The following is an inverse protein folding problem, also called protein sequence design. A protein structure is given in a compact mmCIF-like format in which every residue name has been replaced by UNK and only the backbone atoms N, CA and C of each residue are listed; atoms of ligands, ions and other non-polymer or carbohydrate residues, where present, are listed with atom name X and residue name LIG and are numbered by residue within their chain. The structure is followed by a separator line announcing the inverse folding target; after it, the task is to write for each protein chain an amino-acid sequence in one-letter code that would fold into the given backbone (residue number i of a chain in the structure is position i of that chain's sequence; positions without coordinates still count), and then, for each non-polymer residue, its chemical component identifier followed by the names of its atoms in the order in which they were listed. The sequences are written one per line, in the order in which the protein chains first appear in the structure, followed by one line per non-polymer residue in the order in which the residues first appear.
data_IF_999368002654
#
_entry.id   IF_999368002654
#
_cell.length_a   1.000
_cell.length_b   1.000
_cell.length_c   1.000
_cell.angle_alpha   90.00
_cell.angle_beta   90.00
_cell.angle_gamma   90.00
#
_symmetry.space_group_name_H-M   'P 1'
#
loop_
_entity.id
_entity.type
_entity.pdbx_description
1 polymer ?
#
# COMPACT_ATOMS: atom_id res chain seq x y z
N UNK A 1 -4.95 18.74 32.75
CA UNK A 1 -6.11 18.54 33.92
C UNK A 1 -6.57 16.82 33.76
N UNK A 2 -6.10 15.78 34.49
CA UNK A 2 -7.46 14.91 34.24
C UNK A 2 -7.10 13.12 33.10
N UNK A 3 -6.60 12.57 33.74
CA UNK A 3 -6.83 10.99 33.76
C UNK A 3 -6.53 10.25 32.83
N UNK A 4 -5.26 9.73 32.29
CA UNK A 4 -4.97 8.31 31.76
C UNK A 4 -6.09 7.43 30.78
N UNK A 5 -5.45 7.10 29.83
CA UNK A 5 -5.09 6.14 29.61
C UNK A 5 -3.48 5.94 28.44
N UNK A 6 -2.81 5.39 29.02
CA UNK A 6 -1.97 3.87 28.83
C UNK A 6 -2.42 3.41 27.36
N UNK A 7 -1.19 3.36 26.60
CA UNK A 7 -0.44 2.01 26.42
C UNK A 7 1.01 2.81 25.82
N UNK A 8 2.26 2.71 26.17
CA UNK A 8 3.76 2.28 26.12
C UNK A 8 4.71 2.04 27.19
N UNK A 9 4.67 1.27 27.54
CA UNK A 9 5.99 0.44 28.22
C UNK A 9 5.46 -1.10 29.08
N UNK A 10 4.53 -1.63 28.28
CA UNK A 10 5.32 -3.12 28.77
C UNK A 10 5.97 -3.85 27.53
N UNK A 11 7.04 -3.59 28.08
CA UNK A 11 8.43 -5.19 27.58
C UNK A 11 9.37 -4.92 28.09
N UNK A 12 9.82 -4.27 29.53
CA UNK A 12 11.32 -4.71 30.07
C UNK A 12 11.10 -5.36 31.36
N UNK A 13 9.48 -5.88 32.16
CA UNK A 13 9.65 -6.50 33.09
C UNK A 13 9.43 -8.13 32.85
N UNK A 14 10.06 -8.58 31.34
CA UNK A 14 10.18 -10.13 31.40
C UNK A 14 11.41 -10.83 31.21
N UNK A 15 12.43 -9.97 31.73
CA UNK A 15 14.44 -10.01 31.87
C UNK A 15 14.31 -10.74 32.82
N UNK A 16 13.41 -10.73 34.34
CA UNK A 16 14.55 -11.28 35.44
C UNK A 16 13.92 -12.04 36.04
N UNK A 17 12.79 -12.81 35.56
CA UNK A 17 12.40 -14.43 36.39
C UNK A 17 12.92 -15.74 35.52
N UNK A 18 14.42 -15.52 35.74
CA UNK A 18 14.84 -16.84 35.99
C UNK A 18 16.37 -17.04 36.86
N UNK A 19 16.10 -17.53 38.50
CA UNK A 19 17.00 -18.13 38.51
C UNK A 19 16.21 -19.47 39.54
N UNK A 20 16.81 -20.87 39.37
CA UNK A 20 16.61 -21.90 40.12
C UNK A 20 16.95 -21.53 41.58
N UNK A 21 16.30 -21.85 42.49
CA UNK A 21 16.84 -22.04 43.75
C UNK A 21 17.23 -23.89 43.59
N UNK A 22 18.50 -24.42 44.03
CA UNK A 22 18.71 -25.68 44.26
C UNK A 22 20.60 -25.65 45.21
N UNK A 23 20.56 -26.47 45.76
CA UNK A 23 21.56 -26.96 46.73
C UNK A 23 22.43 -25.64 47.86
N UNK A 24 21.81 -26.11 49.17
CA UNK A 24 22.95 -27.18 50.31
C UNK A 24 22.25 -27.36 51.60
N UNK A 25 21.61 -28.54 51.92
CA UNK A 25 21.57 -29.24 53.02
C UNK A 25 23.12 -29.10 53.76
N UNK A 26 23.05 -28.87 55.24
CA UNK A 26 23.16 -28.91 56.13
C UNK A 26 24.91 -29.59 57.07
N UNK A 27 25.49 -29.37 58.20
CA UNK A 27 24.85 -29.91 59.46
C UNK A 27 25.22 -28.88 60.99
N UNK A 28 23.98 -29.66 61.70
CA UNK A 28 24.07 -28.91 62.93
C UNK A 28 25.10 -29.64 63.41
N UNK A 29 26.30 -29.37 64.04
CA UNK A 29 26.82 -29.07 65.50
C UNK A 29 27.98 -28.01 65.89
N UNK A 30 27.42 -26.94 66.03
CA UNK A 30 28.19 -25.86 66.68
C UNK A 30 27.31 -25.06 67.62
N UNK A 31 25.77 -25.07 67.70
CA UNK A 31 24.46 -25.04 69.11
C UNK A 31 25.01 -24.58 70.20
N UNK A 32 26.08 -25.33 70.95
CA UNK A 32 26.27 -25.91 72.40
C UNK A 32 27.67 -25.25 73.26
N UNK A 33 28.71 -24.52 72.06
CA UNK A 33 29.82 -24.05 72.70
C UNK A 33 29.90 -22.84 73.26
N UNK A 34 28.84 -21.51 72.38
CA UNK A 34 28.98 -20.26 72.57
C UNK A 34 28.04 -19.50 73.63
N UNK A 35 27.04 -20.66 74.59
CA UNK A 35 26.34 -19.97 75.72
C UNK A 35 26.61 -19.72 76.35
N UNK A 36 27.83 -20.11 77.17
CA UNK A 36 28.60 -19.67 78.60
C UNK A 36 30.19 -19.39 78.16
N UNK A 37 30.22 -18.09 77.76
CA UNK A 37 30.94 -16.73 78.38
C UNK A 37 30.97 -16.00 77.36
N UNK A 38 30.96 -14.61 78.00
CA UNK A 38 31.45 -13.04 77.28
C UNK A 38 29.76 -12.17 77.26
N UNK A 39 29.06 -12.13 78.18
CA UNK A 39 28.05 -10.96 78.37
C UNK A 39 28.39 -9.84 78.31
N UNK A 40 29.85 -9.61 78.40
CA UNK A 40 29.94 -7.88 78.50
C UNK A 40 30.73 -7.24 77.52
N UNK A 41 31.42 -8.08 75.95
CA UNK A 41 32.32 -7.86 75.15
C UNK A 41 31.20 -7.34 73.45
N UNK A 42 29.69 -7.79 73.57
CA UNK A 42 29.03 -7.45 72.43
C UNK A 42 28.17 -6.21 71.91
N UNK A 43 28.42 -5.29 72.88
CA UNK A 43 27.42 -3.84 72.93
C UNK A 43 28.75 -2.97 72.24
N UNK A 44 29.98 -2.80 72.61
CA UNK A 44 30.67 -1.64 71.81
C UNK A 44 31.02 -2.38 70.55
N UNK A 45 31.39 -3.59 69.93
CA UNK A 45 31.60 -3.91 68.57
C UNK A 45 30.39 -4.52 67.50
N UNK A 46 29.41 -3.97 67.87
CA UNK A 46 28.43 -3.73 67.09
C UNK A 46 27.74 -2.18 66.49
N UNK A 47 28.16 -1.34 67.17
CA UNK A 47 27.61 -0.17 66.97
C UNK A 47 29.12 0.40 66.61
N UNK A 48 30.22 -0.01 66.66
CA UNK A 48 31.41 -0.10 65.88
C UNK A 48 31.42 -0.38 64.49
N UNK A 49 30.69 -1.81 64.33
CA UNK A 49 30.86 -2.31 63.29
C UNK A 49 29.65 -1.72 61.95
N UNK A 50 27.96 -1.69 62.58
CA UNK A 50 27.30 -0.68 62.23
C UNK A 50 27.56 0.88 61.88
N UNK A 51 28.88 1.42 62.26
CA UNK A 51 29.17 2.88 62.33
C UNK A 51 30.11 2.30 61.08
N UNK A 52 31.10 1.51 60.70
CA UNK A 52 31.89 1.31 59.71
C UNK A 52 30.98 1.19 58.80
N UNK A 53 30.45 0.03 58.73
CA UNK A 53 29.06 -0.23 57.47
C UNK A 53 28.08 0.89 57.32
N UNK A 54 27.80 1.44 57.64
CA UNK A 54 27.33 2.85 57.32
C UNK A 54 27.81 4.28 56.82
N UNK A 55 29.26 4.23 57.53
CA UNK A 55 30.32 5.29 56.73
C UNK A 55 30.64 4.81 55.07
N UNK A 56 30.86 3.41 55.17
CA UNK A 56 31.67 2.89 54.09
C UNK A 56 30.73 3.01 52.39
N UNK A 57 28.96 2.73 53.25
CA UNK A 57 28.01 3.05 52.10
C UNK A 57 27.97 4.21 51.42
N UNK A 58 27.82 5.02 52.42
CA UNK A 58 27.74 6.74 52.54
C UNK A 58 28.70 6.69 51.59
N UNK A 59 30.29 6.47 52.34
CA UNK A 59 31.26 6.73 51.16
C UNK A 59 31.10 6.43 49.88
N UNK A 60 30.69 5.16 49.46
CA UNK A 60 29.99 4.59 48.01
C UNK A 60 29.35 5.43 47.41
N UNK A 61 28.06 6.17 47.93
CA UNK A 61 27.29 6.99 47.43
C UNK A 61 27.48 8.27 47.45
N UNK A 62 28.12 8.51 47.84
CA UNK A 62 29.00 10.34 47.66
C UNK A 62 29.75 9.85 46.75
N UNK A 63 30.21 8.97 46.48
CA UNK A 63 31.40 8.40 45.55
C UNK A 63 30.37 8.55 43.74
N UNK A 64 28.98 8.07 43.71
CA UNK A 64 28.16 7.56 42.70
C UNK A 64 27.64 8.94 42.36
N UNK A 65 26.96 9.05 43.38
CA UNK A 65 25.95 10.78 43.08
C UNK A 65 26.64 11.30 41.78
N UNK A 66 27.81 11.62 41.70
CA UNK A 66 28.22 12.69 40.69
C UNK A 66 28.31 12.75 39.30
N UNK A 67 28.93 10.99 39.49
CA UNK A 67 28.41 10.30 38.18
C UNK A 67 27.19 10.21 37.52
N UNK A 68 26.41 9.82 38.37
CA UNK A 68 25.10 9.48 38.34
C UNK A 68 24.27 11.14 37.51
N UNK A 69 24.65 12.12 38.42
CA UNK A 69 24.58 13.60 37.91
C UNK A 69 25.01 13.95 36.70
N UNK A 70 26.27 13.49 36.43
CA UNK A 70 26.90 14.09 35.37
C UNK A 70 26.04 13.26 33.76
N UNK A 71 25.60 11.76 34.51
CA UNK A 71 24.84 11.25 33.10
C UNK A 71 23.47 12.08 32.56
N UNK A 72 23.16 11.79 34.08
CA UNK A 72 21.54 12.79 34.14
C UNK A 72 21.89 13.73 33.02
N UNK A 73 22.65 14.71 33.35
CA UNK A 73 22.72 16.19 32.41
C UNK A 73 23.01 15.98 31.13
N UNK A 74 24.11 14.89 30.64
CA UNK A 74 24.29 14.90 29.46
C UNK A 74 23.14 14.04 28.62
N UNK A 75 22.37 13.02 29.22
CA UNK A 75 21.40 12.73 28.61
C UNK A 75 20.44 13.80 28.47
N UNK A 76 20.10 14.72 29.53
CA UNK A 76 18.91 15.90 29.66
C UNK A 76 19.68 16.96 28.15
N UNK A 77 21.02 17.53 28.12
CA UNK A 77 21.50 17.88 26.99
C UNK A 77 21.53 17.22 25.60
N UNK A 78 21.32 16.10 25.59
CA UNK A 78 21.32 15.35 24.46
C UNK A 78 19.47 15.61 24.13
N UNK A 79 18.83 15.09 24.66
CA UNK A 79 16.98 15.20 24.51
C UNK A 79 17.21 17.32 24.10
N UNK A 80 17.90 18.19 25.23
CA UNK A 80 17.29 19.60 24.88
C UNK A 80 17.71 20.12 23.74
N UNK A 81 19.22 19.46 22.74
CA UNK A 81 19.53 19.46 21.65
C UNK A 81 18.94 19.03 20.64
N UNK A 82 18.41 17.82 20.97
CA UNK A 82 17.59 16.73 19.82
C UNK A 82 16.34 17.40 19.65
N UNK A 83 15.15 17.71 20.35
CA UNK A 83 14.06 18.62 20.53
C UNK A 83 13.56 19.71 19.51
N UNK A 84 14.65 20.55 19.40
CA UNK A 84 14.32 21.98 18.72
C UNK A 84 14.70 20.81 17.35
N UNK A 85 15.65 20.41 16.54
CA UNK A 85 15.94 19.37 15.27
C UNK A 85 14.53 18.60 15.33
N UNK A 86 14.07 17.55 15.95
CA UNK A 86 12.32 17.22 15.95
C UNK A 86 11.36 18.13 15.68
N UNK A 87 11.20 18.97 16.38
CA UNK A 87 9.98 20.36 16.57
C UNK A 87 10.08 20.70 14.55
N UNK A 88 11.68 21.24 14.42
CA UNK A 88 11.78 21.80 12.95
C UNK A 88 11.30 20.50 11.91
N UNK A 89 11.96 19.18 11.93
CA UNK A 89 11.46 18.25 11.41
C UNK A 89 10.19 18.13 11.22
N UNK A 90 9.26 17.73 12.24
CA UNK A 90 7.61 18.07 12.62
C UNK A 90 7.44 18.98 11.69
N UNK A 91 7.83 20.76 11.80
CA UNK A 91 6.74 22.02 11.64
C UNK A 91 7.26 21.47 10.02
N UNK A 92 8.44 21.15 9.49
CA UNK A 92 8.87 21.14 7.58
C UNK A 92 7.57 20.09 7.68
N UNK A 93 7.53 19.33 8.13
CA UNK A 93 6.20 17.86 7.51
C UNK A 93 4.82 18.14 7.85
N UNK A 94 4.82 19.29 8.48
CA UNK A 94 3.26 19.55 8.99
C UNK A 94 3.06 21.12 7.90
N UNK A 95 4.19 21.61 7.60
CA UNK A 95 3.56 22.29 6.76
C UNK A 95 3.65 21.66 4.69
N UNK A 96 4.64 20.59 4.96
CA UNK A 96 4.22 19.90 3.63
C UNK A 96 3.19 19.16 3.16
N UNK A 97 2.26 19.12 4.83
CA UNK A 97 1.08 18.48 4.27
C UNK A 97 -0.28 19.63 4.60
N UNK A 98 0.36 20.74 4.79
CA UNK A 98 -0.25 21.77 4.58
C UNK A 98 0.00 22.41 3.02
N UNK A 99 1.02 21.89 1.87
CA UNK A 99 1.47 22.29 1.00
C UNK A 99 0.81 21.07 -0.10
N UNK A 100 1.18 19.47 0.95
CA UNK A 100 0.43 18.38 -0.14
C UNK A 100 -1.03 18.93 0.56
N UNK A 101 -2.50 18.95 -0.02
CA UNK A 101 -3.51 19.17 0.33
C UNK A 101 -4.09 17.94 1.20
N UNK A 102 -4.03 17.57 2.01
CA UNK A 102 -4.71 16.66 2.78
C UNK A 102 -6.30 16.70 2.92
N UNK A 103 -6.38 16.65 1.84
CA UNK A 103 -8.11 16.61 1.35
C UNK A 103 -8.84 15.30 2.08
N UNK A 104 -8.96 15.17 3.19
CA UNK A 104 -9.55 14.08 3.91
C UNK A 104 -9.62 12.54 3.96
N UNK A 105 -9.91 11.91 4.74
CA UNK A 105 -9.10 10.32 4.41
C UNK A 105 -9.63 10.01 3.35
N UNK A 106 -9.89 10.48 2.11
CA UNK A 106 -10.42 10.36 0.67
C UNK A 106 -9.61 8.98 0.03
N UNK A 107 -9.87 7.94 -0.28
CA UNK A 107 -9.31 7.44 -0.64
C UNK A 107 -9.32 7.32 -2.45
N UNK A 108 -9.12 7.92 -3.22
CA UNK A 108 -9.10 8.53 -4.63
C UNK A 108 -7.95 7.86 -5.39
N UNK A 109 -8.32 7.56 -6.61
CA UNK A 109 -7.56 6.72 -7.44
C UNK A 109 -7.68 7.49 -8.92
N UNK A 110 -6.15 7.54 -9.75
CA UNK A 110 -5.02 6.84 -9.53
C UNK A 110 -4.41 6.81 -8.14
N UNK A 111 -3.01 6.41 -8.41
CA UNK A 111 -2.14 6.65 -7.17
C UNK A 111 -0.66 6.69 -7.77
N UNK A 112 0.30 6.74 -7.60
CA UNK A 112 1.83 6.27 -7.89
C UNK A 112 2.07 5.59 -6.83
N UNK A 113 2.54 4.28 -7.46
CA UNK A 113 3.13 2.82 -6.19
C UNK A 113 4.59 3.06 -6.24
N UNK A 114 4.11 4.06 -4.86
CA UNK A 114 6.38 3.66 -4.76
C UNK A 114 6.45 2.38 -3.97
N UNK A 115 7.60 2.08 -3.94
CA UNK A 115 8.43 1.04 -3.22
C UNK A 115 8.68 0.92 -1.62
N UNK A 116 8.24 2.21 -0.84
CA UNK A 116 8.59 2.71 0.16
C UNK A 116 7.08 2.68 0.92
N UNK A 117 5.78 2.57 0.39
CA UNK A 117 4.60 2.47 0.57
C UNK A 117 3.91 0.96 0.30
N UNK A 118 4.58 0.11 -0.26
CA UNK A 118 3.94 -1.20 -0.73
C UNK A 118 4.66 -1.86 0.26
N UNK A 119 3.87 -3.02 0.62
CA UNK A 119 4.06 -4.14 2.10
C UNK A 119 3.68 -5.46 1.30
N UNK A 120 4.94 -6.25 0.91
CA UNK A 120 4.95 -7.58 0.36
C UNK A 120 3.69 -8.19 1.69
N UNK A 121 2.83 -9.17 0.90
CA UNK A 121 2.10 -9.94 1.08
C UNK A 121 2.05 -10.97 1.29
N UNK A 122 2.17 -12.46 1.97
CA UNK A 122 2.46 -13.50 1.85
C UNK A 122 1.54 -14.36 1.36
N UNK A 123 0.19 -13.52 2.02
CA UNK A 123 -1.15 -14.38 1.52
C UNK A 123 -1.75 -14.11 -0.32
N UNK A 124 -0.84 -13.00 -0.56
CA UNK A 124 -0.80 -12.54 -1.99
C UNK A 124 0.02 -13.66 -3.15
N UNK A 125 1.23 -14.16 -2.65
CA UNK A 125 2.28 -14.49 -3.67
C UNK A 125 1.69 -15.41 -4.10
N UNK A 126 1.04 -16.39 -3.40
CA UNK A 126 0.07 -17.97 -4.03
C UNK A 126 -1.19 -17.21 -4.76
N UNK A 127 -1.91 -16.49 -4.73
CA UNK A 127 -3.03 -15.88 -5.38
C UNK A 127 -3.06 -16.23 -6.90
N UNK A 128 -3.92 -17.07 -6.78
CA UNK A 128 -4.61 -17.12 -8.36
C UNK A 128 -5.66 -16.40 -8.74
N UNK A 129 -5.13 -15.27 -9.77
CA UNK A 129 -6.06 -14.54 -10.54
C UNK A 129 -7.00 -14.85 -12.11
N UNK A 130 -7.98 -15.72 -11.77
CA UNK A 130 -8.59 -16.55 -12.88
C UNK A 130 -9.51 -15.83 -13.60
N UNK A 131 -9.40 -14.82 -14.70
CA UNK A 131 -10.05 -14.15 -15.88
C UNK A 131 -10.44 -15.42 -17.47
N UNK A 132 -11.94 -15.11 -17.19
CA UNK A 132 -12.45 -15.86 -18.20
C UNK A 132 -13.26 -14.94 -18.91
N UNK A 133 -12.58 -14.09 -19.95
CA UNK A 133 -13.54 -13.65 -21.12
C UNK A 133 -13.23 -13.82 -22.40
N UNK A 134 -14.40 -13.65 -23.17
CA UNK A 134 -14.65 -14.39 -24.49
C UNK A 134 -13.53 -13.70 -25.50
N UNK A 135 -13.07 -14.37 -26.24
CA UNK A 135 -12.30 -14.25 -27.32
C UNK A 135 -12.83 -14.12 -28.68
N UNK A 136 -14.25 -13.57 -28.59
CA UNK A 136 -15.18 -13.28 -29.78
C UNK A 136 -16.47 -13.06 -29.04
N UNK A 137 -16.82 -12.06 -29.74
CA UNK A 137 -18.23 -11.57 -29.89
C UNK A 137 -18.47 -10.35 -30.56
N UNK A 138 -20.03 -9.95 -30.57
CA UNK A 138 -20.21 -8.31 -30.15
C UNK A 138 -19.74 -7.93 -29.01
N UNK A 139 -18.63 -6.43 -29.25
CA UNK A 139 -18.29 -5.49 -28.56
C UNK A 139 -18.83 -4.18 -28.64
N UNK A 140 -19.40 -3.25 -27.88
CA UNK A 140 -19.69 -2.03 -28.18
C UNK A 140 -18.54 -0.91 -28.02
N UNK A 141 -18.04 -0.48 -28.56
CA UNK A 141 -16.76 0.93 -29.06
C UNK A 141 -17.77 1.94 -28.77
N UNK A 142 -17.39 2.96 -27.64
CA UNK A 142 -18.24 3.82 -27.87
C UNK A 142 -17.23 4.90 -26.85
N UNK A 143 -17.77 6.54 -27.79
CA UNK A 143 -16.61 7.68 -27.31
C UNK A 143 -17.72 7.89 -26.16
N UNK A 144 -17.70 8.11 -24.62
CA UNK A 144 -18.27 9.29 -24.04
C UNK A 144 -18.21 10.68 -23.68
N UNK A 145 -16.97 11.01 -24.42
CA UNK A 145 -16.50 12.55 -24.87
C UNK A 145 -15.12 12.75 -23.33
N UNK A 146 -15.32 11.96 -22.56
CA UNK A 146 -13.93 11.80 -21.32
C UNK A 146 -13.18 10.96 -21.16
N UNK A 147 -14.02 9.79 -22.28
CA UNK A 147 -13.60 7.96 -21.88
C UNK A 147 -13.79 7.17 -23.71
N UNK A 148 -12.62 6.79 -23.52
CA UNK A 148 -13.20 5.31 -24.51
C UNK A 148 -13.33 4.35 -24.38
N UNK A 149 -14.73 3.41 -24.18
CA UNK A 149 -15.36 2.21 -23.13
C UNK A 149 -15.91 1.49 -24.47
N UNK A 150 -15.52 0.09 -24.13
CA UNK A 150 -15.52 -0.90 -24.58
C UNK A 150 -16.87 -2.02 -23.86
N UNK A 151 -17.94 -2.02 -23.95
CA UNK A 151 -19.04 -3.10 -23.35
C UNK A 151 -19.45 -4.34 -24.15
N UNK A 152 -18.92 -5.37 -23.18
CA UNK A 152 -19.50 -6.31 -23.71
C UNK A 152 -21.41 -7.16 -24.38
N UNK A 153 -21.73 -7.69 -25.08
CA UNK A 153 -23.01 -7.97 -25.39
C UNK A 153 -23.30 -8.41 -23.50
N UNK A 154 -24.44 -8.36 -23.32
CA UNK A 154 -24.98 -8.89 -21.66
C UNK A 154 -25.11 -9.77 -21.72
N UNK A 155 -25.39 -10.90 -22.98
CA UNK A 155 -25.39 -12.30 -23.29
C UNK A 155 -23.34 -13.02 -22.66
N UNK A 156 -22.83 -12.38 -22.63
CA UNK A 156 -21.13 -12.55 -23.00
C UNK A 156 -21.19 -13.06 -21.11
N UNK A 157 -20.82 -14.07 -20.89
CA UNK A 157 -19.77 -14.46 -19.56
C UNK A 157 -18.32 -14.22 -19.52
N UNK A 158 -17.97 -13.02 -19.20
CA UNK A 158 -17.01 -12.25 -18.89
C UNK A 158 -16.71 -11.98 -17.26
N UNK A 159 -15.93 -13.00 -16.95
CA UNK A 159 -16.19 -13.55 -15.81
C UNK A 159 -14.66 -13.18 -14.79
N UNK A 160 -14.24 -12.86 -14.10
CA UNK A 160 -13.19 -12.92 -12.68
C UNK A 160 -12.98 -13.25 -11.45
N UNK A 161 -12.23 -13.88 -11.25
CA UNK A 161 -12.32 -14.73 -9.24
C UNK A 161 -10.61 -14.56 -9.34
N UNK A 162 -10.45 -14.32 -7.72
CA UNK A 162 -9.02 -14.22 -7.80
C UNK A 162 -9.40 -14.84 -5.96
N UNK A 163 -7.84 -16.21 -5.97
CA UNK A 163 -8.11 -16.42 -4.81
C UNK A 163 -8.07 -15.62 -3.26
N UNK A 164 -7.11 -14.37 -2.92
CA UNK A 164 -7.56 -13.57 -2.20
C UNK A 164 -8.64 -12.29 -1.89
N UNK A 165 -8.88 -13.02 -2.85
CA UNK A 165 -10.92 -11.95 -2.45
C UNK A 165 -11.82 -13.55 -2.03
N UNK A 166 -11.64 -14.37 -2.12
CA UNK A 166 -12.16 -15.45 -1.19
C UNK A 166 -12.95 -16.47 -2.06
N UNK A 167 -14.80 -16.65 -1.49
CA UNK A 167 -15.61 -16.77 -2.87
C UNK A 167 -15.89 -15.88 -3.99
N UNK A 168 -15.54 -14.72 -3.88
CA UNK A 168 -16.32 -14.03 -4.56
C UNK A 168 -16.00 -13.62 -6.06
N UNK A 169 -16.89 -13.44 -6.92
CA UNK A 169 -17.20 -13.62 -8.40
C UNK A 169 -17.73 -12.08 -8.61
N UNK A 170 -16.36 -12.11 -10.18
CA UNK A 170 -17.04 -10.74 -10.62
C UNK A 170 -17.21 -10.86 -11.65
N UNK A 171 -17.90 -9.79 -12.74
CA UNK A 171 -18.40 -9.78 -14.02
C UNK A 171 -18.09 -8.58 -14.55
N UNK A 172 -17.34 -8.84 -16.06
CA UNK A 172 -17.04 -7.36 -16.54
C UNK A 172 -17.97 -6.71 -16.76
N UNK A 173 -17.88 -5.37 -16.91
CA UNK A 173 -19.05 -4.30 -16.90
C UNK A 173 -18.69 -3.35 -18.14
N UNK A 174 -17.53 -3.32 -18.21
CA UNK A 174 -16.80 -1.72 -18.87
C UNK A 174 -15.37 -1.82 -19.15
N UNK A 175 -14.69 -2.04 -20.55
CA UNK A 175 -13.13 -1.57 -20.48
C UNK A 175 -13.19 -0.17 -20.38
N UNK A 176 -11.95 0.17 -19.60
CA UNK A 176 -11.54 1.85 -20.68
C UNK A 176 -10.39 1.96 -20.65
N UNK A 177 -10.06 3.00 -21.83
CA UNK A 177 -8.83 2.71 -22.08
C UNK A 177 -8.58 4.56 -22.06
N UNK A 178 -6.99 4.36 -20.95
CA UNK A 178 -6.59 5.96 -21.20
C UNK A 178 -5.25 5.83 -21.72
N UNK A 179 -4.88 7.03 -22.35
CA UNK A 179 -4.08 7.66 -23.39
C UNK A 179 -3.37 9.08 -22.86
N UNK A 180 -2.03 9.33 -23.16
CA UNK A 180 -1.41 10.45 -23.15
C UNK A 180 -1.14 10.88 -24.09
N UNK A 181 -0.50 12.24 -24.32
CA UNK A 181 -0.47 13.02 -25.38
C UNK A 181 1.39 12.78 -25.90
N UNK A 182 1.84 11.63 -24.78
CA UNK A 182 3.06 11.38 -24.77
C UNK A 182 3.87 10.04 -24.54
N UNK A 183 5.04 9.54 -24.69
CA UNK A 183 4.89 8.02 -24.52
C UNK A 183 5.12 7.41 -23.21
N UNK A 184 4.90 8.43 -21.97
CA UNK A 184 5.69 8.16 -20.61
C UNK A 184 4.31 8.90 -20.16
N UNK A 185 3.39 9.66 -20.17
CA UNK A 185 2.38 10.44 -19.54
C UNK A 185 0.96 9.95 -20.33
N UNK A 186 0.69 8.55 -20.07
CA UNK A 186 -0.61 8.08 -20.79
C UNK A 186 -1.35 7.30 -19.92
N UNK A 187 -0.69 6.58 -18.80
CA UNK A 187 -0.77 5.96 -17.48
C UNK A 187 -1.64 6.66 -16.94
N UNK A 188 -2.84 6.55 -16.04
CA UNK A 188 -3.09 6.97 -15.16
C UNK A 188 -2.32 6.55 -13.59
N UNK A 189 -2.33 5.18 -13.34
CA UNK A 189 -1.20 4.75 -12.47
C UNK A 189 -0.10 5.32 -12.91
N UNK A 190 0.83 5.66 -11.75
CA UNK A 190 2.08 5.90 -12.04
C UNK A 190 3.08 4.25 -11.11
N UNK A 191 4.15 4.45 -11.14
CA UNK A 191 5.09 3.26 -10.63
C UNK A 191 6.59 4.10 -10.23
N UNK A 192 6.89 4.94 -8.75
CA UNK A 192 7.83 5.35 -8.70
C UNK A 192 8.22 6.81 -9.41
N UNK A 193 6.80 7.54 -9.36
CA UNK A 193 6.61 8.80 -10.27
C UNK A 193 6.75 8.22 -11.95
N UNK A 194 6.54 7.34 -12.33
CA UNK A 194 6.96 7.23 -13.72
C UNK A 194 5.93 6.76 -14.49
N UNK A 195 5.41 7.36 -15.32
CA UNK A 195 3.77 6.92 -16.11
C UNK A 195 4.61 6.13 -17.36
N UNK A 196 3.19 5.50 -18.08
CA UNK A 196 3.53 4.26 -19.36
C UNK A 196 2.97 5.05 -20.49
N UNK A 197 2.83 4.53 -21.25
CA UNK A 197 2.16 5.06 -22.35
C UNK A 197 1.01 5.14 -22.91
N UNK A 198 0.21 3.81 -21.83
CA UNK A 198 -1.39 3.99 -21.52
C UNK A 198 -1.59 3.20 -20.66
N UNK A 199 -3.04 2.92 -20.37
CA UNK A 199 -3.39 2.33 -19.30
C UNK A 199 -4.72 1.43 -19.65
N UNK A 200 -5.24 0.70 -19.30
CA UNK A 200 -6.48 -0.38 -19.72
C UNK A 200 -6.99 -0.89 -18.34
N UNK A 201 -8.21 -0.36 -18.23
CA UNK A 201 -9.08 -0.48 -16.84
C UNK A 201 -10.23 -1.51 -17.32
N UNK A 202 -10.06 -2.82 -16.69
CA UNK A 202 -11.20 -3.79 -16.84
C UNK A 202 -12.24 -3.50 -15.42
N UNK A 203 -13.71 -2.56 -15.64
CA UNK A 203 -13.90 -2.41 -14.49
C UNK A 203 -15.09 -3.67 -14.35
N UNK A 204 -15.18 -4.31 -13.02
CA UNK A 204 -16.25 -5.51 -13.16
C UNK A 204 -17.16 -5.23 -11.76
N UNK A 205 -18.09 -6.00 -12.17
CA UNK A 205 -19.51 -5.21 -10.59
C UNK A 205 -19.07 -7.38 -9.61
N UNK A 206 -19.27 -7.09 -8.41
CA UNK A 206 -19.58 -8.66 -7.75
C UNK A 206 -20.76 -9.25 -8.66
N UNK A 207 -21.00 -10.09 -8.50
CA UNK A 207 -22.08 -10.86 -9.15
C UNK A 207 -22.99 -10.99 -8.14
N UNK A 208 -22.56 -11.21 -6.60
CA UNK A 208 -23.53 -10.56 -5.12
C UNK A 208 -24.62 -9.80 -5.61
N UNK A 209 -24.62 -8.50 -6.55
CA UNK A 209 -25.22 -7.09 -6.53
C UNK A 209 -25.57 -7.36 -7.95
N UNK A 210 -27.45 -7.41 -8.35
CA UNK A 210 -27.70 -7.40 -9.49
C UNK A 210 -27.22 -6.39 -10.58
N UNK A 211 -27.09 -4.92 -10.18
CA UNK A 211 -26.60 -4.12 -10.91
C UNK A 211 -25.24 -2.54 -10.27
N UNK A 212 -24.78 -2.60 -11.00
CA UNK A 212 -24.08 -1.32 -10.92
C UNK A 212 -23.81 -0.50 -9.64
N UNK A 213 -25.04 0.19 -9.60
CA UNK A 213 -25.69 0.98 -9.04
C UNK A 213 -26.04 0.12 -7.22
N UNK A 214 -26.28 -1.01 -7.10
CA UNK A 214 -26.33 -1.28 -5.91
C UNK A 214 -24.70 -1.95 -5.36
N UNK A 215 -23.97 -2.29 -6.38
CA UNK A 215 -22.24 -2.64 -6.29
C UNK A 215 -21.60 -1.85 -6.16
N UNK A 216 -21.94 -0.48 -6.16
CA UNK A 216 -21.55 1.31 -5.83
C UNK A 216 -21.46 1.75 -4.30
N UNK A 217 -22.39 0.73 -4.04
CA UNK A 217 -22.91 0.81 -2.17
C UNK A 217 -21.96 0.20 -1.51
N UNK A 218 -21.52 -0.77 -2.03
CA UNK A 218 -20.75 -1.72 -1.23
C UNK A 218 -19.64 -2.38 -1.07
N UNK A 219 -18.92 -2.23 0.18
CA UNK A 219 -17.20 -2.32 0.31
C UNK A 219 -17.48 -3.72 -1.15
N UNK A 220 -16.62 -3.83 -1.31
CA UNK A 220 -15.84 -5.17 -2.71
C UNK A 220 -17.19 -5.20 -3.47
N UNK A 221 -17.52 -4.24 -3.85
CA UNK A 221 -18.89 -4.01 -4.47
C UNK A 221 -18.48 -4.43 -6.24
N UNK A 222 -16.98 -3.39 -6.29
CA UNK A 222 -16.09 -3.19 -7.99
C UNK A 222 -15.14 -3.36 -7.65
N UNK A 223 -14.54 -4.60 -8.73
CA UNK A 223 -13.03 -4.92 -9.10
C UNK A 223 -12.48 -3.84 -10.17
N UNK A 224 -11.54 -3.00 -10.27
CA UNK A 224 -10.62 -2.82 -11.09
C UNK A 224 -9.32 -3.60 -11.33
N UNK A 225 -9.47 -3.80 -12.69
CA UNK A 225 -8.16 -4.54 -13.01
C UNK A 225 -7.32 -3.58 -13.91
N UNK A 226 -6.05 -3.17 -13.55
CA UNK A 226 -5.55 -2.26 -14.61
C UNK A 226 -4.09 -2.58 -15.12
N UNK A 227 -3.54 -2.58 -16.36
CA UNK A 227 -2.46 -3.18 -17.37
C UNK A 227 -1.99 -2.01 -17.92
N UNK A 228 -1.51 -1.88 -17.47
CA UNK A 228 -0.13 -0.49 -18.28
C UNK A 228 0.06 -1.12 -19.60
N UNK A 229 0.12 -0.11 -20.21
CA UNK A 229 0.86 0.08 -21.64
C UNK A 229 2.11 0.71 -21.93
N UNK A 230 3.70 -0.77 -22.70
CA UNK A 230 4.59 0.52 -22.92
C UNK A 230 4.34 0.38 -24.86
N UNK A 231 4.57 1.83 -24.96
CA UNK A 231 4.78 1.86 -26.36
C UNK A 231 6.04 0.84 -27.09
N UNK A 232 6.10 0.90 -28.46
CA UNK A 232 6.71 0.19 -29.23
C UNK A 232 6.26 0.10 -30.45
N UNK A 233 7.66 -0.25 -31.48
CA UNK A 233 7.40 0.11 -32.66
C UNK A 233 6.17 -0.54 -33.74
N UNK A 234 6.48 -1.84 -33.55
CA UNK A 234 5.31 -2.67 -33.90
C UNK A 234 3.64 -2.71 -33.67
N UNK A 235 2.83 -2.50 -34.10
CA UNK A 235 1.81 -3.07 -34.43
C UNK A 235 1.32 -4.06 -33.15
N UNK A 236 0.51 -4.02 -32.44
CA UNK A 236 0.10 -4.92 -31.53
C UNK A 236 -1.74 -5.65 -32.43
N UNK A 237 -1.44 -6.81 -32.69
CA UNK A 237 -2.73 -7.03 -33.41
C UNK A 237 -3.90 -7.20 -32.72
N UNK A 238 -3.27 -7.23 -31.14
CA UNK A 238 -4.56 -7.56 -30.36
C UNK A 238 -5.74 -6.17 -30.50
N UNK A 239 -5.19 -5.39 -30.42
CA UNK A 239 -5.77 -3.33 -30.62
C UNK A 239 -6.44 -3.18 -32.44
N UNK A 240 -6.01 -4.08 -33.31
CA UNK A 240 -6.45 -4.01 -34.67
C UNK A 240 -8.01 -3.49 -34.81
N UNK A 241 -8.80 -4.55 -34.64
CA UNK A 241 -10.07 -4.25 -34.39
C UNK A 241 -10.84 -3.10 -33.61
N UNK A 242 -10.16 -2.63 -32.71
CA UNK A 242 -10.48 -1.40 -31.72
C UNK A 242 -9.66 -0.09 -32.50
N UNK A 243 -8.71 -0.21 -32.69
CA UNK A 243 -8.03 1.04 -33.72
C UNK A 243 -9.09 1.24 -35.04
N UNK A 244 -9.38 0.13 -35.75
CA UNK A 244 -10.19 0.32 -37.05
C UNK A 244 -11.55 0.67 -36.48
N UNK A 245 -12.00 0.42 -35.62
CA UNK A 245 -13.29 1.16 -35.17
C UNK A 245 -13.61 2.42 -34.40
N UNK A 246 -12.25 3.22 -34.16
CA UNK A 246 -12.05 4.32 -34.10
C UNK A 246 -13.08 5.55 -34.97
N UNK A 247 -12.21 5.20 -36.12
CA UNK A 247 -12.87 5.78 -37.26
C UNK A 247 -14.62 6.35 -37.38
N UNK A 248 -15.11 5.66 -36.51
CA UNK A 248 -16.55 5.28 -36.61
C UNK A 248 -17.18 5.84 -35.31
N UNK A 249 -16.21 6.04 -34.26
CA UNK A 249 -16.42 6.48 -32.93
C UNK A 249 -15.46 7.74 -32.75
N UNK A 250 -15.34 8.44 -33.84
CA UNK A 250 -14.16 10.15 -32.97
C UNK A 250 -14.55 10.75 -31.89
N UNK A 251 -16.28 11.15 -32.70
CA UNK A 251 -17.02 12.49 -31.64
C UNK A 251 -17.73 11.94 -30.38
N UNK A 252 -17.73 12.98 -29.40
CA UNK A 252 -18.40 12.70 -28.06
C UNK A 252 -20.05 11.76 -28.58
N UNK A 253 -19.97 10.69 -27.77
CA UNK A 253 -21.80 10.12 -28.64
C UNK A 253 -21.78 8.92 -29.21
N UNK A 254 -20.94 8.91 -29.96
CA UNK A 254 -21.05 8.22 -31.13
C UNK A 254 -20.61 6.74 -30.93
N UNK A 255 -20.91 5.53 -30.83
CA UNK A 255 -20.71 4.52 -30.82
C UNK A 255 -21.34 3.24 -32.07
N UNK A 256 -20.08 2.45 -31.95
CA UNK A 256 -20.57 1.34 -32.99
C UNK A 256 -19.93 -0.39 -32.46
N UNK A 257 -20.70 -1.24 -32.85
CA UNK A 257 -20.26 -2.70 -32.79
C UNK A 257 -19.12 -3.18 -33.27
N UNK A 258 -18.12 -3.90 -32.61
CA UNK A 258 -17.20 -4.27 -33.64
C UNK A 258 -17.15 -5.65 -32.72
N UNK A 259 -16.56 -6.96 -33.89
CA UNK A 259 -16.28 -8.07 -33.91
C UNK A 259 -15.11 -8.41 -33.95
N UNK A 260 -14.68 -9.90 -32.85
CA UNK A 260 -13.00 -10.08 -32.98
C UNK A 260 -12.31 -9.53 -31.98
N UNK A 261 -12.60 -8.70 -31.01
CA UNK A 261 -12.11 -8.23 -29.88
C UNK A 261 -11.35 -9.15 -29.40
N UNK A 262 -10.15 -9.43 -29.10
CA UNK A 262 -9.73 -10.43 -28.37
C UNK A 262 -8.99 -10.07 -26.77
N UNK A 263 -10.19 -10.06 -25.88
CA UNK A 263 -9.98 -9.41 -24.20
C UNK A 263 -9.18 -10.05 -23.61
N UNK A 264 -8.66 -11.55 -23.97
CA UNK A 264 -7.67 -12.47 -22.86
C UNK A 264 -5.97 -11.86 -23.30
N UNK A 265 -5.68 -11.59 -24.67
CA UNK A 265 -4.79 -10.85 -25.19
C UNK A 265 -4.55 -9.11 -24.78
N UNK A 266 -5.86 -8.87 -24.15
CA UNK A 266 -5.14 -7.21 -23.42
C UNK A 266 -4.65 -7.31 -21.94
N UNK A 267 -4.29 -8.99 -21.63
CA UNK A 267 -4.48 -8.74 -20.05
C UNK A 267 -2.55 -9.43 -20.60
N UNK A 268 -1.91 -9.66 -19.41
CA UNK A 268 -0.17 -9.93 -19.64
C UNK A 268 -0.49 -11.52 -19.43
N UNK A 269 0.25 -12.04 -19.67
CA UNK A 269 0.22 -13.87 -19.65
C UNK A 269 -0.10 -14.04 -18.12
N UNK A 270 -0.33 -15.37 -18.08
CA UNK A 270 -0.94 -16.07 -16.67
C UNK A 270 0.18 -16.05 -16.20
N UNK A 271 1.71 -16.15 -16.24
CA UNK A 271 2.44 -16.25 -15.24
C UNK A 271 3.21 -14.68 -15.38
N UNK A 272 2.77 -13.80 -15.88
CA UNK A 272 2.86 -12.28 -15.56
C UNK A 272 1.86 -12.12 -14.78
N UNK A 273 0.74 -12.27 -14.70
CA UNK A 273 -0.48 -12.18 -13.45
C UNK A 273 -0.32 -12.30 -12.72
N UNK A 274 1.05 -13.31 -11.93
CA UNK A 274 1.37 -13.35 -11.02
C UNK A 274 2.22 -12.09 -10.16
N UNK A 275 2.22 -11.22 -10.79
CA UNK A 275 3.29 -10.29 -9.83
C UNK A 275 2.09 -8.89 -10.26
N UNK A 276 1.36 -8.21 -9.11
CA UNK A 276 0.75 -7.88 -9.11
C UNK A 276 0.39 -6.94 -7.63
N UNK A 277 -0.02 -5.86 -8.23
CA UNK A 277 -0.06 -4.49 -6.41
C UNK A 277 -1.67 -4.79 -6.48
N UNK A 278 -1.81 -4.36 -4.87
CA UNK A 278 -3.45 -3.94 -4.59
C UNK A 278 -4.10 -3.27 -4.27
N UNK A 279 -4.82 -2.21 -4.16
CA UNK A 279 -5.42 -1.29 -2.89
C UNK A 279 -6.52 -1.34 -2.78
N UNK A 280 -7.49 -0.27 -2.16
CA UNK A 280 -8.99 0.41 -2.16
C UNK A 280 -8.46 1.97 -2.55
N UNK A 281 -9.15 1.87 -3.54
CA UNK A 281 -9.55 3.34 -4.37
C UNK A 281 -10.47 3.74 -4.70
N UNK A 282 -10.42 4.62 -5.61
CA UNK A 282 -11.88 4.90 -6.48
C UNK A 282 -12.12 4.77 -8.13
N UNK A 283 -13.04 4.77 -8.77
CA UNK A 283 -13.00 5.31 -10.07
C UNK A 283 -12.09 6.51 -10.58
N UNK A 284 -11.44 6.09 -11.65
CA UNK A 284 -10.97 7.18 -12.12
C UNK A 284 -11.45 8.12 -13.35
N UNK A 285 -12.73 7.67 -13.82
CA UNK A 285 -13.48 8.49 -14.72
C UNK A 285 -14.69 8.80 -13.64
N UNK A 286 -15.31 9.86 -13.71
CA UNK A 286 -16.63 10.69 -13.01
C UNK A 286 -17.77 9.75 -12.64
N UNK A 287 -18.08 9.60 -11.49
CA UNK A 287 -17.97 10.27 -10.26
C UNK A 287 -17.22 10.35 -9.42
N UNK A 288 -16.25 9.23 -9.65
CA UNK A 288 -15.56 8.74 -8.65
C UNK A 288 -15.31 8.48 -7.67
N UNK A 289 -16.18 7.74 -7.46
CA UNK A 289 -16.48 6.73 -6.09
C UNK A 289 -15.95 5.43 -5.28
N UNK A 290 -15.58 5.95 -4.54
CA UNK A 290 -14.40 5.24 -3.48
C UNK A 290 -14.83 3.31 -3.00
N UNK A 291 -15.09 2.98 -4.08
CA UNK A 291 -15.39 1.58 -3.73
C UNK A 291 -14.73 0.78 -4.97
N UNK A 292 -13.30 0.99 -5.11
CA UNK A 292 -13.01 0.17 -6.13
C UNK A 292 -11.68 -0.46 -5.37
N UNK A 293 -11.72 -2.05 -5.57
CA UNK A 293 -10.40 -2.87 -5.14
C UNK A 293 -9.92 -2.93 -6.41
N UNK A 294 -8.34 -2.47 -6.34
CA UNK A 294 -7.57 -2.22 -7.46
C UNK A 294 -7.06 -3.36 -7.42
N UNK A 295 -6.54 -4.08 -8.59
CA UNK A 295 -5.53 -5.20 -8.99
C UNK A 295 -4.89 -4.04 -10.03
N UNK A 296 -3.29 -4.31 -10.11
CA UNK A 296 -2.42 -3.55 -11.00
C UNK A 296 -1.29 -4.26 -11.42
N UNK A 297 -1.19 -5.05 -12.30
CA UNK A 297 -0.47 -5.96 -12.94
C UNK A 297 0.66 -5.19 -12.95
N UNK A 298 1.96 -5.96 -12.43
CA UNK A 298 3.53 -5.10 -12.91
C UNK A 298 4.10 -5.09 -14.04
N UNK A 299 3.43 -6.48 -15.15
CA UNK A 299 3.37 -6.41 -16.11
C UNK A 299 2.77 -5.41 -17.06
N UNK A 300 3.18 -5.11 -18.06
CA UNK A 300 3.10 -4.12 -19.62
C UNK A 300 2.24 -4.74 -20.67
N UNK A 301 1.27 -4.90 -21.29
CA UNK A 301 0.79 -5.16 -22.47
C UNK A 301 1.18 -3.82 -23.28
N UNK A 302 2.07 -4.39 -24.71
CA UNK A 302 2.78 -3.06 -25.32
C UNK A 302 1.97 -2.78 -26.56
N UNK A 303 1.85 -1.77 -26.87
CA UNK A 303 1.39 -0.68 -27.89
C UNK A 303 1.96 -0.17 -29.00
N UNK A 304 1.42 0.08 -30.49
CA UNK A 304 2.25 1.14 -30.91
C UNK A 304 2.25 2.46 -30.90
N UNK A 305 3.87 3.08 -31.20
CA UNK A 305 3.20 4.77 -31.30
C UNK A 305 1.99 4.76 -32.57
N UNK A 306 1.85 4.35 -33.61
CA UNK A 306 0.56 4.27 -34.37
C UNK A 306 -0.37 4.29 -34.26
N UNK A 307 -0.75 3.32 -33.44
CA UNK A 307 -2.18 2.88 -32.57
C UNK A 307 -2.44 3.41 -31.65
N UNK A 308 -1.03 4.13 -31.09
CA UNK A 308 -2.18 5.46 -30.00
C UNK A 308 -1.63 6.52 -30.43
N UNK A 309 -1.35 7.26 -31.51
CA UNK A 309 -1.79 8.34 -32.71
C UNK A 309 -3.03 7.99 -33.22
N UNK A 310 -3.57 6.94 -33.29
CA UNK A 310 -5.40 6.57 -33.98
C UNK A 310 -6.07 7.51 -32.58
N UNK A 311 -6.11 6.42 -31.90
CA UNK A 311 -6.29 6.89 -30.34
C UNK A 311 -6.59 8.53 -29.95
N UNK A 312 -5.50 9.49 -30.05
CA UNK A 312 -5.20 10.69 -30.01
C UNK A 312 -5.93 11.44 -30.75
N UNK A 313 -6.65 10.75 -32.19
CA UNK A 313 -7.13 11.17 -32.74
C UNK A 313 -9.11 11.51 -32.04
N UNK A 314 -9.26 10.75 -31.07
CA UNK A 314 -10.75 10.95 -30.72
C UNK A 314 -10.58 12.27 -30.02
N UNK A 315 -11.97 12.52 -29.80
CA UNK A 315 -12.74 14.44 -30.09
C UNK A 315 -13.55 14.17 -28.74
N UNK A 316 -13.79 15.04 -27.66
CA UNK A 316 -14.05 15.20 -26.55
C UNK A 316 -15.47 15.28 -26.56
N UNK A 317 -15.71 17.03 -27.77
CA UNK A 317 -16.97 16.92 -28.07
C UNK A 317 -17.69 16.26 -29.00
N UNK A 318 -19.06 16.89 -29.05
CA UNK A 318 -20.02 16.38 -30.14
C UNK A 318 -19.78 16.59 -31.85
N UNK A 319 -20.53 15.98 -32.39
CA UNK A 319 -19.62 16.58 -33.91
C UNK A 319 -19.70 17.86 -34.06
N UNK A 320 -21.43 18.27 -33.52
CA UNK A 320 -22.24 19.64 -34.13
C UNK A 320 -20.90 21.22 -33.33
N UNK A 321 -20.08 20.66 -32.43
CA UNK A 321 -19.16 21.27 -31.65
C UNK A 321 -18.76 22.20 -32.37
N UNK A 322 -18.73 24.14 -32.11
CA UNK A 322 -17.82 24.28 -33.04
C UNK A 322 -16.76 24.72 -32.53
N UNK A 323 -16.24 23.95 -31.37
CA UNK A 323 -14.74 24.16 -30.82
C UNK A 323 -14.89 22.58 -30.95
N UNK A 324 -13.17 21.81 -31.56
CA UNK A 324 -13.25 20.51 -31.50
C UNK A 324 -11.94 20.67 -30.25
N UNK A 325 -12.46 19.71 -29.18
CA UNK A 325 -10.98 19.49 -28.44
C UNK A 325 -11.01 17.73 -28.83
N UNK A 326 -9.34 17.58 -28.47
CA UNK A 326 -9.19 15.93 -28.43
C UNK A 326 -9.84 15.90 -27.17
N UNK A 327 -9.96 14.32 -26.56
CA UNK A 327 -10.14 13.32 -25.70
C UNK A 327 -9.23 13.60 -25.07
N UNK A 328 -8.85 13.58 -24.05
CA UNK A 328 -7.65 13.47 -22.47
C UNK A 328 -8.18 12.23 -21.66
N UNK A 329 -8.38 10.89 -21.88
CA UNK A 329 -8.75 10.38 -21.06
C UNK A 329 -7.97 10.01 -20.23
N UNK A 330 -7.38 10.78 -19.21
CA UNK A 330 -6.53 10.77 -18.14
C UNK A 330 -7.04 11.25 -17.12
N UNK A 331 -6.46 10.88 -15.71
CA UNK A 331 -6.89 11.68 -14.49
C UNK A 331 -5.38 11.78 -13.83
N UNK A 332 -5.65 12.83 -13.17
CA UNK A 332 -3.65 13.40 -12.62
C UNK A 332 -4.19 11.94 -11.39
N UNK A 333 -2.58 11.93 -10.97
CA UNK A 333 -2.53 10.90 -9.59
C UNK A 333 -2.88 11.37 -7.95
N UNK A 334 -3.59 10.82 -8.07
CA UNK A 334 -4.48 11.35 -6.28
C UNK A 334 -3.37 11.24 -5.27
N UNK A 335 -3.37 11.82 -3.83
CA UNK A 335 -2.83 11.39 -2.94
C UNK A 335 -2.86 10.16 -2.12
N UNK A 336 -1.98 9.63 -1.70
CA UNK A 336 -2.33 7.96 -0.88
C UNK A 336 -2.75 8.53 -0.09
N UNK A 337 -2.77 9.26 0.80
CA UNK A 337 -3.59 9.45 2.19
C UNK A 337 -3.66 8.28 3.16
N UNK A 338 -2.20 7.89 3.36
CA UNK A 338 -1.84 6.69 4.48
C UNK A 338 -2.49 5.51 4.26
N UNK A 339 -3.35 5.52 3.11
CA UNK A 339 -3.47 4.29 2.28
C UNK A 339 -1.77 3.51 2.38
N UNK A 340 -2.06 1.68 2.65
CA UNK A 340 -1.44 0.85 1.95
C UNK A 340 -1.20 0.10 1.40
N UNK A 341 -0.06 0.11 0.39
CA UNK A 341 -0.44 -0.38 -1.31
C UNK A 341 -0.15 -2.46 -0.58
N UNK A 342 -0.53 -3.11 -1.01
CA UNK A 342 -0.04 -4.95 -1.15
C UNK A 342 0.52 -5.12 -2.20
N UNK A 343 1.43 -6.04 -2.09
CA UNK A 343 1.93 -6.56 -3.63
C UNK A 343 2.38 -7.83 -3.21
N UNK A 344 1.82 -9.08 -4.34
CA UNK A 344 2.12 -10.43 -4.64
C UNK A 344 3.61 -11.03 -4.29
N UNK A 345 4.33 -9.65 -5.13
CA UNK A 345 5.82 -10.38 -4.90
C UNK A 345 6.50 -9.18 -4.02
N UNK A 346 7.71 -9.51 -4.03
CA UNK A 346 8.90 -8.89 -2.72
C UNK A 346 9.53 -7.67 -3.69
N UNK A 347 9.85 -6.48 -2.97
CA UNK A 347 10.87 -5.60 -4.16
C UNK A 347 11.99 -5.60 -3.82
N UNK A 348 12.83 -5.51 -4.45
CA UNK A 348 14.42 -6.24 -4.76
C UNK A 348 14.96 -5.39 -3.45
N UNK A 349 14.86 -4.05 -3.15
CA UNK A 349 14.91 -3.55 -1.84
C UNK A 349 14.58 -4.41 -0.48
N UNK A 350 13.67 -5.01 -0.53
CA UNK A 350 13.21 -6.38 0.26
C UNK A 350 13.50 -7.41 0.44
N UNK A 351 13.98 -7.68 -0.66
CA UNK A 351 15.08 -9.18 -0.80
C UNK A 351 16.27 -9.73 0.12
N UNK A 352 16.96 -8.71 0.01
CA UNK A 352 18.20 -8.38 1.25
C UNK A 352 18.26 -8.50 2.48
N UNK A 353 17.52 -9.23 3.03
CA UNK A 353 17.82 -9.73 4.74
C UNK A 353 17.44 -11.21 4.75
N UNK A 354 17.96 -11.76 3.92
CA UNK A 354 18.82 -13.00 4.36
C UNK A 354 19.87 -13.15 4.82
N UNK A 355 20.25 -12.95 6.06
CA UNK A 355 21.62 -13.12 6.69
C UNK A 355 22.22 -14.31 6.32
N UNK A 356 23.44 -14.58 5.71
CA UNK A 356 24.72 -15.32 5.79
C UNK A 356 24.45 -15.56 7.29
N UNK A 357 24.75 -16.67 7.49
CA UNK A 357 24.52 -17.50 8.94
C UNK A 357 26.16 -18.26 9.07
#
# INVERSE_FOLDING_TARGET
MYLAIRKTNTNLHRALSCFPLSFLQLPLPVYKSIKNNFNSKRKNNRMAFLGQLTANVQAQLNNVKPQLNSVLQTATRARDNLAPILNRATAQLDNLGKILQVTGDRKQSPIDILSTITTFDSTLENSEIRINYPMNGETRLKNAGDSLQLQLDSSSRAELSASHLGEERYVLETVYFHWGTEPMNGSEHTIGGVGYAGEIQFIHRNTRFPNLEMAFKEANGILGVAVLLNESHDDNPTFSTIIDGIKQVVYKGSECAIYGVNLPHMLPSSEKMKEFWTYTGSETVHPYRETVQWIIFRATVWISSNQLDKLRTLKREGYECEVEETMLPIRAVQPINGRTIRSSFRSSAQAARITET
#
